data_IF_520653204560
#
_entry.id   IF_520653204560
#
_cell.length_a   1.000
_cell.length_b   1.000
_cell.length_c   1.000
_cell.angle_alpha   90.00
_cell.angle_beta   90.00
_cell.angle_gamma   90.00
#
_symmetry.space_group_name_H-M   'P 1'
#
loop_
_entity.id
_entity.type
_entity.pdbx_description
1 polymer ?
#
# COMPACT_ATOMS: atom_id res chain seq x y z
N UNK A 1 -20.55 7.26 -9.98
CA UNK A 1 -20.30 5.83 -8.82
C UNK A 1 -18.96 6.23 -8.44
N UNK A 2 -19.01 6.11 -7.24
CA UNK A 2 -17.41 5.88 -6.51
C UNK A 2 -17.17 3.88 -6.62
N UNK A 3 -15.55 4.20 -7.07
CA UNK A 3 -15.43 2.94 -7.84
C UNK A 3 -15.46 1.90 -5.79
N UNK A 4 -15.52 0.79 -6.19
CA UNK A 4 -15.10 -0.09 -5.18
C UNK A 4 -14.17 -0.04 -4.57
N UNK A 5 -13.69 -0.06 -3.73
CA UNK A 5 -12.41 -0.12 -2.91
C UNK A 5 -12.07 -1.38 -2.45
N UNK A 6 -10.70 -1.40 -2.73
CA UNK A 6 -10.33 -2.70 -2.63
C UNK A 6 -9.38 -2.86 -1.27
N UNK A 7 -9.28 -3.64 -1.28
CA UNK A 7 -7.74 -4.09 0.35
C UNK A 7 -7.24 -4.74 0.35
N UNK A 8 -5.87 -4.96 0.47
CA UNK A 8 -4.73 -5.75 0.81
C UNK A 8 -4.02 -5.38 1.80
N UNK A 9 -3.23 -6.73 2.70
CA UNK A 9 -2.17 -6.27 3.04
C UNK A 9 -1.09 -6.82 2.98
N UNK A 10 0.03 -5.83 3.37
CA UNK A 10 1.40 -6.07 2.86
C UNK A 10 1.98 -5.92 4.17
N UNK A 11 2.82 -7.55 4.40
CA UNK A 11 3.52 -7.20 5.76
C UNK A 11 4.79 -6.77 5.18
N UNK A 12 5.88 -5.84 6.26
CA UNK A 12 7.27 -5.30 5.59
C UNK A 12 8.31 -5.78 7.16
N UNK A 13 9.09 -7.00 6.95
CA UNK A 13 9.90 -7.60 8.18
C UNK A 13 11.15 -6.41 8.53
N UNK A 14 11.20 -6.09 9.29
CA UNK A 14 12.69 -5.29 9.84
C UNK A 14 13.42 -5.94 10.59
N UNK A 15 14.44 -6.28 10.52
CA UNK A 15 15.40 -6.33 11.53
C UNK A 15 15.93 -5.52 12.44
N UNK A 16 15.18 -5.32 13.56
CA UNK A 16 15.52 -4.42 14.80
C UNK A 16 16.87 -5.85 15.88
N UNK A 17 18.21 -5.33 15.79
CA UNK A 17 19.37 -5.70 16.28
C UNK A 17 19.10 -7.33 16.00
N UNK A 18 18.86 -8.24 16.95
CA UNK A 18 18.58 -9.75 17.44
C UNK A 18 16.97 -10.43 17.02
N UNK A 19 16.36 -9.28 16.55
CA UNK A 19 14.82 -9.41 16.58
C UNK A 19 14.24 -9.67 15.28
N UNK A 20 13.44 -9.67 14.55
CA UNK A 20 12.38 -9.89 13.80
C UNK A 20 11.02 -8.88 14.08
N UNK A 21 10.82 -7.78 13.59
CA UNK A 21 9.90 -7.26 13.86
C UNK A 21 9.09 -7.35 12.51
N UNK A 22 7.10 -7.28 12.53
CA UNK A 22 7.01 -7.44 11.18
C UNK A 22 5.71 -6.43 11.60
N UNK A 23 6.08 -5.51 10.45
CA UNK A 23 5.05 -4.44 10.44
C UNK A 23 3.51 -4.44 9.26
N UNK A 24 2.53 -4.12 9.60
CA UNK A 24 1.50 -4.42 8.66
C UNK A 24 1.05 -2.93 7.47
N UNK A 25 1.16 -2.88 6.39
CA UNK A 25 0.66 -1.96 5.44
C UNK A 25 -0.88 -2.42 5.43
N UNK A 26 -1.97 -1.94 5.19
CA UNK A 26 -3.28 -1.86 4.67
C UNK A 26 -3.15 -0.86 3.31
N UNK A 27 -3.02 -2.06 2.07
CA UNK A 27 -3.00 -0.79 1.00
C UNK A 27 -4.51 -0.50 0.39
N UNK A 28 -4.41 0.63 0.09
CA UNK A 28 -6.11 0.45 -0.85
C UNK A 28 -6.29 0.70 -2.68
N UNK A 29 -6.71 0.50 -2.49
CA UNK A 29 -6.82 0.41 -4.04
C UNK A 29 -8.39 1.15 -5.11
N UNK A 30 -8.60 1.60 -5.51
CA UNK A 30 -9.71 2.16 -6.26
C UNK A 30 -9.49 2.37 -7.91
N UNK A 31 -10.77 2.13 -8.61
CA UNK A 31 -10.65 2.19 -10.25
C UNK A 31 -11.73 3.32 -10.43
N UNK A 32 -10.88 4.43 -10.59
CA UNK A 32 -12.54 5.42 -10.85
C UNK A 32 -12.00 5.83 -12.41
N UNK A 33 -12.95 6.28 -13.08
CA UNK A 33 -13.00 6.65 -14.70
C UNK A 33 -11.90 5.94 -15.61
N UNK A 34 -11.02 4.54 -14.81
CA UNK A 34 -10.36 3.40 -15.48
C UNK A 34 -9.09 4.09 -15.12
N UNK A 35 -9.09 5.10 -14.50
CA UNK A 35 -7.44 5.48 -13.33
C UNK A 35 -7.93 4.55 -12.34
N UNK A 36 -6.46 4.06 -12.05
CA UNK A 36 -6.12 3.36 -10.75
C UNK A 36 -5.32 4.56 -9.23
N UNK A 37 -6.39 4.58 -8.17
CA UNK A 37 -5.91 5.65 -7.22
C UNK A 37 -5.85 4.56 -6.58
N UNK A 38 -4.32 4.80 -5.72
CA UNK A 38 -3.83 3.81 -4.78
C UNK A 38 -3.58 4.69 -3.32
N UNK A 39 -3.56 3.88 -2.40
CA UNK A 39 -3.15 4.68 -0.56
C UNK A 39 -2.45 3.45 0.24
N UNK A 40 -1.73 4.06 1.01
CA UNK A 40 -1.40 2.78 2.31
C UNK A 40 -1.11 3.75 3.50
N UNK A 41 -1.79 2.67 4.73
CA UNK A 41 -1.44 2.79 6.09
C UNK A 41 -0.80 2.15 6.63
N UNK A 42 -0.18 2.28 7.43
CA UNK A 42 1.14 1.43 8.53
C UNK A 42 -0.08 1.34 9.32
N UNK A 43 -0.72 0.05 10.32
CA UNK A 43 -0.99 -0.05 11.08
C UNK A 43 -0.61 0.59 12.37
N UNK A 44 0.57 0.32 12.90
CA UNK A 44 1.02 0.66 14.32
C UNK A 44 1.28 2.05 14.51
N UNK A 45 2.43 2.44 13.47
CA UNK A 45 2.68 4.40 13.48
C UNK A 45 1.92 4.99 13.32
N UNK A 46 1.01 4.83 12.21
CA UNK A 46 -0.13 5.14 11.70
C UNK A 46 0.58 6.03 10.88
N UNK A 47 1.92 6.02 9.82
CA UNK A 47 1.89 6.26 8.69
C UNK A 47 1.08 6.11 7.76
N UNK A 48 1.05 7.59 6.88
CA UNK A 48 0.26 6.65 5.61
C UNK A 48 0.75 7.44 4.08
N UNK A 49 0.39 6.61 3.54
CA UNK A 49 0.56 6.71 2.10
C UNK A 49 -1.13 7.99 1.69
N UNK A 50 -0.92 8.84 1.29
CA UNK A 50 -2.42 9.61 0.56
C UNK A 50 -2.15 9.11 -0.60
N UNK A 51 -3.89 8.86 -1.11
CA UNK A 51 -4.48 8.55 -2.44
C UNK A 51 -3.64 9.82 -3.23
N UNK A 52 -3.02 8.56 -4.46
CA UNK A 52 -2.25 8.57 -5.72
C UNK A 52 -2.86 8.14 -6.69
N UNK A 53 -2.71 8.67 -7.77
CA UNK A 53 -2.98 8.35 -9.08
C UNK A 53 -2.05 7.39 -9.41
N UNK A 54 -1.79 5.73 -9.47
CA UNK A 54 -0.97 4.81 -9.85
C UNK A 54 -0.43 4.96 -11.35
N UNK A 55 0.35 4.75 -11.77
CA UNK A 55 1.32 4.91 -13.57
C UNK A 55 0.85 3.64 -13.61
N UNK A 56 0.65 2.42 -13.53
CA UNK A 56 0.04 1.48 -13.63
C UNK A 56 -1.15 1.43 -14.11
N UNK A 57 -1.78 0.06 -15.11
CA UNK A 57 -2.69 -0.19 -15.70
C UNK A 57 -3.85 -0.70 -15.34
N UNK A 58 -3.44 -2.16 -14.11
CA UNK A 58 -3.78 -2.92 -13.61
C UNK A 58 -3.78 -2.69 -11.74
N UNK A 59 -4.99 -3.37 -11.50
CA UNK A 59 -4.83 -3.20 -9.69
C UNK A 59 -3.95 -4.09 -9.18
N UNK A 60 -3.47 -4.97 -9.71
CA UNK A 60 -2.26 -6.10 -9.16
C UNK A 60 -0.99 -5.28 -9.15
N UNK A 61 -0.58 -4.79 -10.40
CA UNK A 61 0.40 -3.96 -10.50
C UNK A 61 0.86 -2.48 -9.83
N UNK A 62 -0.44 -1.89 -9.29
CA UNK A 62 -0.84 -0.82 -8.88
C UNK A 62 -0.08 -1.37 -7.07
N UNK A 63 -0.54 -1.99 -6.79
CA UNK A 63 -0.76 -3.04 -5.17
C UNK A 63 0.56 -3.17 -5.22
N UNK A 64 1.42 -3.79 -6.09
CA UNK A 64 2.98 -4.42 -6.36
C UNK A 64 3.95 -3.28 -6.09
N UNK A 65 3.31 -1.97 -6.98
CA UNK A 65 4.69 -1.05 -7.36
C UNK A 65 4.25 -0.27 -5.59
N UNK A 66 3.00 0.13 -5.35
CA UNK A 66 2.43 0.88 -3.75
C UNK A 66 3.96 -0.34 -2.82
N UNK A 67 3.44 -1.76 -3.15
CA UNK A 67 4.26 -2.56 -1.63
C UNK A 67 5.81 -2.15 -1.77
N UNK A 68 6.01 -1.98 -2.64
CA UNK A 68 7.82 -1.82 -2.82
C UNK A 68 8.18 -0.29 -2.13
N UNK A 69 7.06 0.73 -2.79
CA UNK A 69 7.45 1.92 -1.51
C UNK A 69 7.05 1.44 -0.02
N UNK A 70 5.72 1.07 0.34
CA UNK A 70 5.86 0.36 2.02
C UNK A 70 6.92 0.09 2.47
N UNK A 71 8.21 -0.73 1.74
CA UNK A 71 9.00 -1.71 2.12
C UNK A 71 10.00 -0.37 2.37
N UNK A 72 9.89 0.41 1.70
CA UNK A 72 11.13 1.81 1.53
C UNK A 72 10.72 2.65 2.91
N UNK A 73 9.66 2.55 3.39
CA UNK A 73 9.19 4.13 4.34
C UNK A 73 9.74 3.62 5.71
N UNK A 74 10.12 2.32 5.82
CA UNK A 74 10.27 1.85 7.19
C UNK A 74 11.59 1.79 7.55
#
# INVERSE_FOLDING_TARGET
>A
MYGEVETFLRPVEVQEGMKTVIYYWEIKVAEVNRKIYVSATEQTSKQSIPWQLSSKYSIEEAVIELAEVCDQKI
#
